data_IF_167466054155
#
_entry.id   IF_167466054155
#
_cell.length_a   1.000
_cell.length_b   1.000
_cell.length_c   1.000
_cell.angle_alpha   90.00
_cell.angle_beta   90.00
_cell.angle_gamma   90.00
#
_symmetry.space_group_name_H-M   'P 1'
#
loop_
_entity.id
_entity.type
_entity.pdbx_description
1 polymer ?
#
# COMPACT_ATOMS: atom_id res chain seq x y z
N UNK A 1 1.12 18.88 37.31
CA UNK A 1 1.39 17.85 36.54
C UNK A 1 0.34 17.14 36.13
N UNK A 2 0.55 17.36 34.40
CA UNK A 2 -0.56 16.30 33.57
C UNK A 2 0.33 16.16 32.75
N UNK A 3 0.50 14.41 33.05
CA UNK A 3 1.46 14.05 32.14
C UNK A 3 0.04 13.14 31.11
N UNK A 4 0.11 13.66 29.79
CA UNK A 4 -0.46 12.80 28.91
C UNK A 4 0.47 11.56 27.94
N UNK A 5 -0.02 10.58 28.69
CA UNK A 5 0.99 9.37 28.12
C UNK A 5 0.47 9.75 26.56
N UNK A 6 1.82 9.75 25.91
CA UNK A 6 1.47 9.31 24.31
C UNK A 6 1.02 7.43 24.11
N UNK A 7 -0.60 7.83 23.61
CA UNK A 7 -0.56 6.28 23.39
C UNK A 7 0.53 6.03 22.20
N UNK A 8 0.35 5.12 22.59
CA UNK A 8 1.42 3.91 21.90
C UNK A 8 0.94 3.23 20.92
N UNK A 9 0.61 3.43 19.67
CA UNK A 9 0.34 2.93 18.74
C UNK A 9 0.71 1.86 18.09
N UNK A 10 0.50 1.05 17.73
CA UNK A 10 1.39 -0.49 17.17
C UNK A 10 1.84 0.28 15.46
N UNK A 11 2.77 -0.53 15.28
CA UNK A 11 3.43 -0.19 13.86
C UNK A 11 2.15 -0.58 13.05
N UNK A 12 1.72 0.42 11.85
CA UNK A 12 1.46 0.31 10.85
C UNK A 12 1.45 -1.16 10.02
N UNK A 13 0.47 -1.92 10.60
CA UNK A 13 -0.30 -3.38 10.19
C UNK A 13 -0.66 -3.53 8.76
N UNK A 14 -0.17 -3.78 7.60
CA UNK A 14 -1.20 -4.16 6.36
C UNK A 14 -1.57 -5.40 6.27
N UNK A 15 -0.95 -6.61 7.23
CA UNK A 15 -1.95 -7.79 7.23
C UNK A 15 -2.70 -8.13 8.29
N UNK A 16 -3.38 -6.73 9.17
CA UNK A 16 -4.30 -6.78 10.48
C UNK A 16 -5.78 -6.70 9.46
N UNK A 17 -6.10 -8.17 9.00
CA UNK A 17 -7.74 -8.13 8.88
C UNK A 17 -8.54 -8.78 10.11
N UNK A 18 -8.56 -7.55 11.02
CA UNK A 18 -9.33 -7.22 12.27
C UNK A 18 -10.36 -8.11 12.55
N UNK A 19 -11.74 -8.87 12.76
CA UNK A 19 -11.09 -9.91 13.44
C UNK A 19 -12.64 -10.94 13.03
N UNK A 20 -13.30 -11.64 12.24
CA UNK A 20 -13.81 -12.33 12.02
C UNK A 20 -13.03 -13.72 11.17
N UNK A 21 -12.13 -13.16 10.70
CA UNK A 21 -11.20 -15.19 10.51
C UNK A 21 -11.23 -15.70 11.05
N UNK A 22 -12.13 -15.77 12.85
CA UNK A 22 -11.81 -16.85 13.12
C UNK A 22 -12.87 -17.51 13.29
N UNK A 23 -13.66 -17.08 13.10
CA UNK A 23 -15.11 -17.69 12.27
C UNK A 23 -14.76 -18.65 11.33
N UNK A 24 -14.06 -18.74 10.13
CA UNK A 24 -13.75 -19.22 9.12
C UNK A 24 -13.35 -20.80 9.76
N UNK A 25 -12.74 -20.70 10.92
CA UNK A 25 -12.17 -22.49 11.18
C UNK A 25 -13.18 -23.20 12.11
N UNK A 26 -14.23 -22.75 12.37
CA UNK A 26 -15.50 -23.34 12.85
C UNK A 26 -16.01 -24.69 11.81
N UNK A 27 -16.11 -24.59 10.54
CA UNK A 27 -16.71 -25.47 9.47
C UNK A 27 -15.96 -26.29 8.79
N UNK A 28 -14.28 -26.48 9.43
CA UNK A 28 -13.85 -27.67 8.56
C UNK A 28 -13.80 -29.22 9.45
N UNK A 29 -14.85 -29.86 9.52
CA UNK A 29 -14.82 -31.11 10.18
C UNK A 29 -13.89 -31.88 8.94
N UNK A 30 -12.64 -32.89 9.22
CA UNK A 30 -12.50 -33.52 8.48
C UNK A 30 -13.40 -34.35 7.05
N UNK A 31 -12.88 -34.18 5.77
CA UNK A 31 -13.62 -35.27 5.25
C UNK A 31 -12.07 -35.70 4.08
N UNK A 32 -11.54 -36.81 4.27
CA UNK A 32 -10.73 -37.54 3.65
C UNK A 32 -11.31 -38.28 2.30
N UNK A 33 -11.08 -37.80 1.50
CA UNK A 33 -11.08 -38.41 0.26
C UNK A 33 -10.02 -37.96 -0.92
N UNK A 34 -9.03 -39.28 -1.02
CA UNK A 34 -8.55 -39.05 -2.22
C UNK A 34 -8.26 -39.02 -3.32
N UNK A 35 -9.75 -38.62 -4.27
CA UNK A 35 -10.12 -39.01 -5.10
C UNK A 35 -11.08 -37.65 -6.10
N UNK A 36 -10.23 -36.14 -6.61
CA UNK A 36 -10.54 -35.26 -7.09
C UNK A 36 -9.69 -34.70 -7.74
N UNK A 37 -9.06 -34.92 -8.17
CA UNK A 37 -7.34 -34.65 -9.13
C UNK A 37 -8.00 -34.44 -10.35
N UNK A 38 -8.99 -33.33 -10.44
CA UNK A 38 -9.39 -32.95 -11.61
C UNK A 38 -10.26 -31.35 -11.74
N UNK A 39 -9.05 -30.38 -11.20
CA UNK A 39 -9.87 -29.18 -11.27
C UNK A 39 -8.42 -28.59 -11.99
N UNK A 40 -8.93 -27.75 -13.32
CA UNK A 40 -8.19 -27.80 -14.41
C UNK A 40 -7.68 -26.20 -13.32
N UNK A 41 -6.21 -26.57 -13.10
CA UNK A 41 -5.53 -25.48 -12.31
C UNK A 41 -5.52 -24.10 -13.33
N UNK A 42 -6.71 -23.11 -13.02
CA UNK A 42 -6.82 -22.13 -14.17
C UNK A 42 -5.10 -21.22 -14.12
N UNK A 43 -4.84 -21.40 -15.05
CA UNK A 43 -4.23 -20.59 -15.93
C UNK A 43 -4.20 -19.23 -15.19
N UNK A 44 -3.32 -18.76 -14.15
CA UNK A 44 -3.22 -17.47 -13.74
C UNK A 44 -1.75 -17.40 -13.97
N UNK A 45 -1.93 -17.10 -15.08
CA UNK A 45 0.00 -15.83 -15.44
C UNK A 45 0.69 -15.64 -14.27
N UNK A 46 1.73 -15.53 -14.19
CA UNK A 46 2.26 -15.05 -12.60
C UNK A 46 2.26 -13.31 -13.29
N UNK A 47 1.80 -12.89 -14.31
CA UNK A 47 1.52 -11.46 -14.53
C UNK A 47 0.20 -11.58 -13.42
N UNK A 48 -0.51 -12.05 -13.71
CA UNK A 48 -2.08 -12.00 -13.24
C UNK A 48 -2.07 -11.74 -11.56
N UNK A 49 -0.98 -12.40 -10.94
CA UNK A 49 -0.83 -11.94 -9.27
C UNK A 49 0.07 -11.48 -8.82
N UNK A 50 0.06 -10.50 -9.83
CA UNK A 50 1.47 -8.97 -9.64
C UNK A 50 0.70 -7.74 -8.48
N UNK A 51 -0.63 -7.63 -8.92
CA UNK A 51 -1.17 -6.67 -7.90
C UNK A 51 -1.66 -7.30 -6.55
N UNK A 52 -1.23 -8.72 -6.44
CA UNK A 52 -1.25 -9.32 -5.11
C UNK A 52 0.34 -8.96 -4.35
N UNK A 53 1.09 -9.17 -5.07
CA UNK A 53 2.97 -8.89 -4.53
C UNK A 53 2.91 -7.58 -4.57
N UNK A 54 2.20 -6.76 -5.29
CA UNK A 54 1.89 -5.19 -5.11
C UNK A 54 1.51 -4.75 -3.23
N UNK A 55 0.76 -5.51 -3.07
CA UNK A 55 -0.30 -5.51 -2.30
C UNK A 55 0.53 -6.41 -1.15
N UNK A 56 1.58 -7.10 -1.22
CA UNK A 56 1.94 -7.86 -0.01
C UNK A 56 2.02 -7.15 1.30
N UNK A 57 1.69 -7.39 2.29
CA UNK A 57 2.60 -6.82 3.62
C UNK A 57 3.92 -6.71 3.74
N UNK A 58 4.70 -7.35 3.19
CA UNK A 58 6.04 -7.06 3.28
C UNK A 58 6.51 -6.08 2.31
N UNK A 59 6.17 -5.81 1.21
CA UNK A 59 6.28 -4.70 0.38
C UNK A 59 5.99 -3.40 0.19
N UNK A 60 4.34 -3.57 1.15
CA UNK A 60 4.05 -2.31 2.15
C UNK A 60 4.70 -1.95 2.69
N UNK A 61 5.33 -2.79 3.78
CA UNK A 61 6.09 -2.31 4.96
C UNK A 61 7.05 -2.01 4.35
N UNK A 62 8.06 -2.24 3.17
CA UNK A 62 9.34 -1.62 2.62
C UNK A 62 9.21 -0.21 1.93
N UNK A 63 7.57 -0.22 1.12
CA UNK A 63 7.59 1.08 0.36
C UNK A 63 7.15 2.37 1.67
N UNK A 64 6.55 1.77 2.52
CA UNK A 64 6.16 2.71 3.72
C UNK A 64 7.79 3.42 4.36
N UNK A 65 8.39 2.47 4.52
CA UNK A 65 9.93 2.37 5.20
C UNK A 65 10.45 4.18 4.20
N UNK A 66 10.34 3.49 2.72
CA UNK A 66 10.86 4.59 2.01
C UNK A 66 10.10 5.94 2.30
N UNK A 67 8.43 5.96 1.50
CA UNK A 67 8.18 7.07 1.78
C UNK A 67 8.51 7.72 2.80
N UNK A 68 8.26 7.63 4.38
CA UNK A 68 8.55 8.23 5.61
C UNK A 68 10.19 8.90 5.33
N UNK A 69 11.08 8.10 4.84
CA UNK A 69 12.21 8.57 4.46
C UNK A 69 12.65 9.44 3.69
N UNK A 70 11.88 9.31 3.06
CA UNK A 70 11.47 10.81 2.05
C UNK A 70 11.18 11.89 2.06
N UNK A 71 10.59 11.85 3.52
CA UNK A 71 10.04 13.56 4.45
C UNK A 71 9.63 14.67 3.11
N UNK A 72 8.73 13.63 2.24
CA UNK A 72 7.94 14.42 1.26
C UNK A 72 6.77 15.01 1.92
N UNK A 73 6.40 16.47 1.24
CA UNK A 73 5.67 17.60 1.76
C UNK A 73 4.18 16.79 1.27
N UNK A 74 2.84 17.50 2.20
CA UNK A 74 1.47 16.93 1.78
C UNK A 74 1.36 17.22 0.52
N UNK A 75 0.18 16.10 -0.29
CA UNK A 75 -0.15 16.76 -1.30
C UNK A 75 -1.39 17.40 -1.12
N UNK A 76 -2.42 17.46 -1.78
CA UNK A 76 -3.79 18.50 -1.99
C UNK A 76 -4.79 18.17 -0.76
N UNK A 77 -4.56 16.72 -0.41
CA UNK A 77 -5.55 16.82 0.66
C UNK A 77 -5.28 17.20 2.26
N UNK A 78 -3.51 17.74 2.22
CA UNK A 78 -3.06 18.05 3.19
C UNK A 78 -2.27 16.79 4.27
N UNK A 79 -2.76 15.89 4.24
CA UNK A 79 -2.44 14.56 5.03
C UNK A 79 -0.70 14.48 5.29
N UNK A 80 -0.41 14.57 6.20
CA UNK A 80 1.26 14.53 6.56
C UNK A 80 1.33 13.29 7.26
N UNK A 81 3.03 12.62 6.79
CA UNK A 81 3.14 11.10 7.28
C UNK A 81 2.53 11.27 8.30
N UNK A 82 2.56 11.72 9.71
CA UNK A 82 2.67 11.94 10.83
C UNK A 82 0.63 10.80 10.54
N UNK A 83 -0.11 11.70 10.33
CA UNK A 83 -1.13 11.47 10.04
C UNK A 83 -1.48 10.41 9.21
N UNK A 84 -1.33 10.23 8.65
CA UNK A 84 -1.21 9.24 7.34
C UNK A 84 -1.25 7.41 8.31
N UNK A 85 -0.70 7.29 9.76
CA UNK A 85 -0.77 6.21 9.93
C UNK A 85 -1.99 6.15 10.67
N UNK A 86 -2.31 6.91 11.79
CA UNK A 86 -3.62 6.81 12.09
C UNK A 86 -4.95 6.33 11.18
N UNK A 87 -4.75 7.30 10.15
CA UNK A 87 -5.78 7.22 9.13
C UNK A 87 -5.72 6.07 9.10
N UNK A 88 -4.16 5.17 8.01
CA UNK A 88 -4.25 4.08 7.33
C UNK A 88 -5.18 2.68 8.13
N UNK A 89 -4.75 2.79 9.58
CA UNK A 89 -5.86 1.44 10.57
C UNK A 89 -6.95 1.49 9.75
N UNK A 90 -7.66 2.36 9.92
CA UNK A 90 -9.35 2.06 9.68
C UNK A 90 -9.56 2.52 8.30
N UNK A 91 -8.72 2.42 7.30
CA UNK A 91 -9.40 2.83 5.47
C UNK A 91 -8.22 1.97 4.50
N UNK A 92 -6.85 1.17 5.64
CA UNK A 92 -6.50 0.50 4.66
C UNK A 92 -7.26 -0.86 3.73
N UNK A 93 -7.79 -1.56 4.86
CA UNK A 93 -8.78 -2.57 4.16
C UNK A 93 -9.51 -2.36 2.87
N UNK A 94 -10.25 -1.36 2.82
CA UNK A 94 -11.42 -0.81 1.65
C UNK A 94 -10.08 -0.18 0.83
N UNK A 95 -9.32 0.70 0.86
CA UNK A 95 -8.35 1.04 -0.41
C UNK A 95 -7.62 -0.62 -0.58
N UNK A 96 -7.17 -1.28 0.00
CA UNK A 96 -6.83 -2.48 -0.80
C UNK A 96 -7.99 -3.18 -1.61
N UNK A 97 -9.42 -3.46 -0.95
CA UNK A 97 -10.18 -3.92 -2.13
C UNK A 97 -10.42 -3.27 -3.18
N UNK A 98 -10.37 -2.17 -3.35
CA UNK A 98 -10.58 -1.00 -4.24
C UNK A 98 -9.35 -0.87 -5.71
N UNK A 99 -8.24 -1.52 -5.07
CA UNK A 99 -7.00 -1.69 -5.67
C UNK A 99 -7.33 -3.20 -6.08
N UNK A 100 -7.50 -4.05 -5.72
CA UNK A 100 -7.63 -5.54 -6.02
C UNK A 100 -8.94 -5.33 -6.97
N UNK A 101 -9.92 -4.76 -6.91
CA UNK A 101 -10.84 -4.66 -7.68
C UNK A 101 -11.11 -3.85 -8.70
N UNK A 102 -9.85 -3.02 -9.17
CA UNK A 102 -9.34 -2.15 -9.89
C UNK A 102 -10.30 -0.55 -9.84
N UNK A 103 -11.30 -0.70 -8.65
CA UNK A 103 -11.72 0.52 -8.69
C UNK A 103 -11.17 1.88 -8.08
N UNK A 104 -9.63 1.83 -7.49
CA UNK A 104 -9.07 3.05 -6.96
C UNK A 104 -8.85 4.13 -7.86
N UNK A 105 -9.34 5.25 -7.37
CA UNK A 105 -8.79 6.55 -8.36
C UNK A 105 -8.20 7.17 -7.57
N UNK A 106 -6.86 7.39 -8.05
CA UNK A 106 -5.61 8.00 -7.54
C UNK A 106 -6.46 9.74 -7.25
N UNK A 107 -5.73 10.50 -6.29
CA UNK A 107 -5.72 11.62 -6.04
C UNK A 107 -4.59 12.61 -7.20
N UNK A 108 -5.83 13.80 -7.27
CA UNK A 108 -5.39 14.54 -7.97
C UNK A 108 -3.94 15.11 -7.35
N UNK A 109 -2.48 15.67 -8.69
CA UNK A 109 -1.21 16.08 -7.82
C UNK A 109 -1.22 18.04 -7.11
N UNK A 110 -0.75 17.58 -6.04
CA UNK A 110 -0.28 19.30 -6.01
C UNK A 110 0.95 20.25 -6.82
N UNK A 111 0.70 20.75 -7.39
CA UNK A 111 1.30 21.72 -8.17
C UNK A 111 2.61 22.64 -7.22
N UNK A 112 3.43 22.23 -7.61
CA UNK A 112 4.97 23.47 -6.55
C UNK A 112 5.88 24.15 -7.53
N UNK A 113 6.26 25.03 -7.60
CA UNK A 113 7.41 25.34 -8.24
C UNK A 113 8.37 26.08 -7.67
N UNK A 114 9.57 25.24 -8.25
CA UNK A 114 10.72 25.27 -7.75
C UNK A 114 11.45 26.37 -8.32
N UNK A 115 13.15 26.65 -8.52
CA UNK A 115 13.84 27.04 -9.21
C UNK A 115 14.61 26.04 -9.94
N UNK A 116 14.88 25.39 -11.04
CA UNK A 116 15.91 25.12 -11.51
C UNK A 116 17.72 25.17 -11.00
N UNK A 117 18.43 24.32 -10.69
CA UNK A 117 19.63 24.39 -10.25
C UNK A 117 19.99 25.90 -11.48
N UNK A 118 20.81 26.70 -11.00
CA UNK A 118 21.09 27.32 -11.88
C UNK A 118 20.40 28.84 -12.38
N UNK A 119 19.50 28.94 -11.58
CA UNK A 119 18.56 29.90 -11.90
C UNK A 119 17.79 30.39 -13.02
N UNK A 120 17.83 29.53 -13.98
CA UNK A 120 17.31 30.10 -15.17
C UNK A 120 15.90 28.86 -15.51
N UNK A 121 14.73 29.84 -15.04
CA UNK A 121 13.69 29.15 -15.25
C UNK A 121 13.60 27.90 -13.76
N UNK A 122 11.77 27.64 -14.33
CA UNK A 122 11.73 26.80 -12.80
C UNK A 122 11.35 25.60 -13.81
N UNK A 123 10.64 24.89 -12.43
CA UNK A 123 10.91 22.93 -11.96
C UNK A 123 9.66 23.27 -11.76
N UNK A 124 8.53 22.57 -12.68
CA UNK A 124 7.03 22.26 -11.77
C UNK A 124 7.28 20.98 -11.04
N UNK A 125 6.90 20.73 -10.20
CA UNK A 125 6.87 19.14 -9.37
C UNK A 125 5.40 19.49 -9.21
N UNK A 126 4.99 17.68 -8.98
CA UNK A 126 3.46 17.44 -8.75
C UNK A 126 3.85 16.54 -7.23
N UNK A 127 3.53 16.83 -6.23
CA UNK A 127 3.11 16.32 -5.26
C UNK A 127 1.81 15.34 -4.84
N UNK A 128 1.83 14.12 -5.05
CA UNK A 128 1.21 13.31 -4.99
C UNK A 128 0.67 13.31 -3.31
N UNK A 129 -0.56 12.31 -3.13
CA UNK A 129 -1.19 12.41 -1.69
C UNK A 129 -0.23 11.12 -1.07
N UNK A 130 -0.30 10.96 0.26
CA UNK A 130 0.90 10.35 0.86
C UNK A 130 0.40 8.43 0.71
N UNK A 131 -0.58 8.37 0.67
CA UNK A 131 -1.61 7.04 0.29
C UNK A 131 -0.54 6.74 -1.24
N UNK A 132 -1.07 7.73 -2.36
CA UNK A 132 -0.44 7.73 -3.80
C UNK A 132 0.85 7.78 -3.63
N UNK A 133 1.42 7.82 -2.86
CA UNK A 133 2.91 7.89 -2.97
C UNK A 133 3.39 6.30 -2.48
N UNK A 134 2.55 5.70 -1.56
CA UNK A 134 2.91 4.14 -1.15
C UNK A 134 2.38 3.41 -1.74
N UNK A 135 1.46 3.72 -3.06
CA UNK A 135 0.88 2.90 -3.66
C UNK A 135 2.04 2.71 -4.92
N UNK A 136 2.18 3.76 -5.15
CA UNK A 136 2.88 4.19 -6.34
C UNK A 136 4.70 3.34 -6.14
N UNK A 137 5.06 3.81 -4.62
CA UNK A 137 6.14 2.85 -4.44
C UNK A 137 6.27 1.52 -4.10
N UNK A 138 4.90 0.75 -3.65
CA UNK A 138 4.76 -0.61 -3.69
C UNK A 138 4.94 -1.26 -5.43
N UNK A 139 4.19 -0.72 -6.30
CA UNK A 139 4.30 -0.77 -7.40
C UNK A 139 5.62 -0.58 -8.14
N UNK A 140 6.58 0.48 -8.32
CA UNK A 140 8.27 0.36 -8.21
C UNK A 140 8.94 -0.63 -7.81
N UNK A 141 8.59 -1.04 -6.20
CA UNK A 141 10.10 -2.16 -6.12
C UNK A 141 9.57 -3.81 -6.61
N UNK A 142 8.11 -3.78 -7.21
CA UNK A 142 7.64 -5.04 -7.68
C UNK A 142 8.03 -5.17 -9.54
N UNK A 143 7.89 -4.06 -9.99
CA UNK A 143 7.98 -3.60 -11.46
C UNK A 143 9.82 -3.38 -11.67
N UNK A 144 9.93 -2.10 -11.04
CA UNK A 144 11.56 -2.32 -11.32
C UNK A 144 12.50 -3.58 -11.52
N UNK A 145 12.71 -4.76 -10.54
CA UNK A 145 13.60 -5.93 -10.77
C UNK A 145 13.02 -6.63 -12.34
N UNK A 146 11.54 -6.30 -12.65
CA UNK A 146 11.33 -6.92 -14.50
C UNK A 146 11.62 -6.56 -15.44
N UNK A 147 11.59 -5.00 -14.86
CA UNK A 147 12.31 -3.74 -16.36
C UNK A 147 13.92 -3.44 -16.40
N UNK A 148 14.35 -3.51 -15.16
CA UNK A 148 15.76 -3.46 -15.09
C UNK A 148 16.38 -4.36 -14.30
N UNK A 149 16.86 -5.43 -14.82
CA UNK A 149 17.03 -6.58 -14.06
C UNK A 149 18.95 -6.48 -13.67
N UNK A 150 19.24 -5.12 -13.52
CA UNK A 150 20.92 -5.09 -13.82
C UNK A 150 21.81 -5.28 -14.80
#
# INVERSE_FOLDING_TARGET
>A
MNSNRGAWQPPLDFASEEPWARQAKLFRTELTDPALNDQPALDVSPEDALMELILSPNNLRRAWRQVKGNRGAPGPDGMTIAEFEDWAHGNWATVKQQLLGGTYQPQPVRRKTIPKPGGKGDRLLGIPNVLDRLIQQAIVQVLTPIFDPG
#
